data_IF_864581419321
#
_entry.id   IF_864581419321
#
_cell.length_a   1.000
_cell.length_b   1.000
_cell.length_c   1.000
_cell.angle_alpha   90.00
_cell.angle_beta   90.00
_cell.angle_gamma   90.00
#
_symmetry.space_group_name_H-M   'P 1'
#
loop_
_entity.id
_entity.type
_entity.pdbx_description
1 polymer ?
#
# COMPACT_ATOMS: atom_id res chain seq x y z
N UNK A 1 47.83 -32.22 -19.75
CA UNK A 1 46.95 -31.07 -18.52
C UNK A 1 45.34 -31.74 -19.07
N UNK A 2 44.26 -31.82 -17.89
CA UNK A 2 42.78 -31.87 -18.03
C UNK A 2 42.52 -30.89 -17.63
N UNK A 3 42.06 -30.20 -18.87
CA UNK A 3 41.17 -28.64 -19.01
C UNK A 3 40.16 -28.73 -17.82
N UNK A 4 40.36 -28.06 -16.78
CA UNK A 4 39.33 -27.72 -15.98
C UNK A 4 38.15 -26.93 -16.62
N UNK A 5 36.64 -27.62 -16.48
CA UNK A 5 35.99 -26.90 -17.20
C UNK A 5 35.04 -26.05 -16.38
N UNK A 6 35.18 -25.02 -16.97
CA UNK A 6 34.63 -23.32 -16.45
C UNK A 6 33.26 -23.54 -15.78
N UNK A 7 32.42 -24.35 -16.68
CA UNK A 7 31.13 -24.61 -15.86
C UNK A 7 30.91 -25.23 -14.29
N UNK A 8 31.93 -26.46 -14.20
CA UNK A 8 32.19 -26.86 -12.67
C UNK A 8 32.95 -25.42 -12.02
N UNK A 9 33.61 -24.70 -11.84
CA UNK A 9 34.17 -23.78 -11.32
C UNK A 9 33.05 -22.87 -10.89
N UNK A 10 32.43 -22.45 -12.02
CA UNK A 10 31.21 -21.27 -11.86
C UNK A 10 30.08 -22.06 -10.81
N UNK A 11 29.74 -23.18 -11.13
CA UNK A 11 28.63 -24.03 -10.13
C UNK A 11 29.50 -23.82 -8.94
N UNK A 12 30.46 -24.37 -8.64
CA UNK A 12 31.28 -24.46 -6.92
C UNK A 12 31.00 -23.44 -6.77
N UNK A 13 32.01 -22.39 -7.04
CA UNK A 13 31.72 -20.76 -6.43
C UNK A 13 30.57 -20.41 -5.85
N UNK A 14 29.38 -20.30 -6.69
CA UNK A 14 27.55 -20.08 -6.80
C UNK A 14 27.68 -21.29 -5.47
N UNK A 15 27.49 -22.24 -5.64
CA UNK A 15 27.43 -23.09 -4.44
C UNK A 15 28.01 -22.84 -3.02
N UNK A 16 29.11 -22.54 -2.87
CA UNK A 16 29.61 -21.96 -2.06
C UNK A 16 29.73 -20.66 -1.58
N UNK A 17 29.20 -19.54 -2.37
CA UNK A 17 29.01 -18.29 -1.92
C UNK A 17 27.45 -18.74 -1.29
N UNK A 18 26.31 -19.78 -1.32
CA UNK A 18 24.98 -19.77 -1.54
C UNK A 18 25.16 -20.22 0.23
N UNK A 19 26.79 -21.26 0.31
CA UNK A 19 26.71 -21.65 1.26
C UNK A 19 27.15 -20.84 2.59
N UNK A 20 27.62 -19.92 2.62
CA UNK A 20 28.76 -19.08 2.99
C UNK A 20 27.53 -17.72 3.63
N UNK A 21 26.79 -17.69 2.49
CA UNK A 21 25.41 -16.47 2.63
C UNK A 21 24.49 -17.46 3.83
N UNK A 22 24.23 -18.20 3.84
CA UNK A 22 23.23 -18.85 4.84
C UNK A 22 24.15 -19.09 6.04
N UNK A 23 25.47 -19.56 6.02
CA UNK A 23 26.39 -19.18 7.35
C UNK A 23 26.19 -18.03 7.70
N UNK A 24 26.56 -17.04 7.45
CA UNK A 24 26.43 -15.45 7.82
C UNK A 24 25.23 -15.01 8.42
N UNK A 25 23.84 -15.66 7.27
CA UNK A 25 22.38 -14.88 8.01
C UNK A 25 22.01 -15.58 9.52
N UNK A 26 22.91 -16.95 9.41
CA UNK A 26 22.07 -17.53 10.55
C UNK A 26 23.05 -17.25 11.96
N UNK A 27 24.26 -16.62 11.26
CA UNK A 27 25.37 -16.42 12.76
C UNK A 27 24.67 -15.11 12.98
N UNK A 28 23.63 -14.00 12.68
CA UNK A 28 23.47 -12.70 12.38
C UNK A 28 22.52 -12.75 13.45
N UNK A 29 21.11 -13.74 13.99
CA UNK A 29 20.36 -13.78 14.53
C UNK A 29 20.39 -14.80 15.77
N UNK A 30 20.32 -13.83 16.99
CA UNK A 30 20.65 -14.94 17.93
C UNK A 30 19.08 -14.65 18.20
N UNK A 31 18.98 -16.24 18.71
CA UNK A 31 17.26 -16.73 19.12
C UNK A 31 17.19 -15.70 20.28
N UNK A 32 17.77 -15.02 21.57
CA UNK A 32 17.49 -14.51 22.31
C UNK A 32 17.87 -12.78 22.45
N UNK A 33 16.91 -12.50 22.19
CA UNK A 33 16.93 -11.12 22.07
C UNK A 33 16.10 -10.25 23.35
N UNK A 34 16.63 -8.94 23.95
CA UNK A 34 16.12 -8.26 24.96
C UNK A 34 16.28 -6.85 24.60
N UNK A 35 14.78 -6.14 24.66
CA UNK A 35 14.50 -4.63 23.98
C UNK A 35 14.81 -4.12 25.41
N UNK A 36 15.47 -3.01 25.52
CA UNK A 36 15.37 -1.90 26.78
C UNK A 36 15.45 -1.00 26.83
N UNK A 37 14.70 -0.32 27.83
CA UNK A 37 14.92 1.20 27.87
C UNK A 37 13.78 2.00 26.89
N UNK A 38 13.01 1.12 26.62
CA UNK A 38 11.95 1.71 25.55
C UNK A 38 10.75 2.09 26.09
N UNK A 39 9.80 3.09 25.29
CA UNK A 39 8.34 2.76 25.61
C UNK A 39 7.29 2.11 24.97
N UNK A 40 7.65 0.83 25.26
CA UNK A 40 6.95 -0.49 24.57
C UNK A 40 5.41 -0.51 25.25
N UNK A 41 4.39 -0.38 24.28
CA UNK A 41 2.60 -0.34 24.35
C UNK A 41 2.22 -1.92 24.08
N UNK A 42 1.95 -2.40 25.34
CA UNK A 42 1.78 -3.81 25.19
C UNK A 42 0.24 -4.34 24.48
N UNK A 43 -0.84 -3.58 24.59
CA UNK A 43 -1.87 -3.49 23.45
C UNK A 43 -2.44 -4.57 24.81
N UNK A 44 -2.43 -5.10 25.88
CA UNK A 44 -2.75 -5.88 26.45
C UNK A 44 -4.55 -5.23 27.16
N UNK A 45 -5.12 -6.05 28.25
CA UNK A 45 -5.99 -5.21 28.27
C UNK A 45 -5.88 -4.21 29.39
N UNK A 46 -5.09 -4.02 30.43
CA UNK A 46 -4.71 -2.76 31.07
C UNK A 46 -3.90 -1.47 29.92
N UNK A 47 -3.88 -1.73 28.77
CA UNK A 47 -3.15 -1.01 27.67
C UNK A 47 -1.66 -0.51 28.56
N UNK A 48 -1.08 -1.40 28.80
CA UNK A 48 0.16 -1.31 29.99
C UNK A 48 1.40 -0.55 28.99
N UNK A 49 2.37 0.16 29.84
CA UNK A 49 3.63 1.07 28.96
C UNK A 49 4.25 0.35 30.19
N UNK A 50 5.34 -0.93 29.35
CA UNK A 50 6.62 -0.92 30.13
C UNK A 50 7.86 -0.32 29.51
N UNK A 51 9.03 -0.72 30.02
CA UNK A 51 10.32 0.05 29.28
C UNK A 51 11.16 -1.50 28.54
N UNK A 52 10.83 -2.70 28.88
CA UNK A 52 11.52 -3.76 28.76
C UNK A 52 10.62 -4.70 27.94
N UNK A 53 11.28 -5.78 27.29
CA UNK A 53 11.01 -6.95 27.06
C UNK A 53 11.67 -8.41 26.39
N UNK A 54 11.82 -9.38 26.29
CA UNK A 54 12.78 -10.39 26.41
C UNK A 54 11.90 -11.64 25.20
N UNK A 55 12.42 -11.18 24.16
CA UNK A 55 12.15 -12.35 23.11
C UNK A 55 13.14 -13.63 23.02
N UNK A 56 12.64 -15.37 22.73
CA UNK A 56 13.35 -16.13 22.83
C UNK A 56 12.52 -16.98 21.70
N UNK A 57 13.30 -17.71 21.10
CA UNK A 57 12.72 -18.19 19.71
C UNK A 57 11.72 -17.65 18.74
N UNK A 58 11.68 -16.51 18.74
CA UNK A 58 10.51 -15.21 17.98
C UNK A 58 9.14 -15.32 18.72
N UNK A 59 9.22 -15.63 20.45
CA UNK A 59 8.49 -15.62 21.14
C UNK A 59 8.79 -14.48 21.73
N UNK A 60 7.62 -13.76 22.51
CA UNK A 60 8.13 -12.59 23.70
C UNK A 60 7.56 -13.76 25.62
N UNK A 61 8.66 -13.60 25.44
CA UNK A 61 9.25 -14.35 26.88
C UNK A 61 8.70 -13.47 28.01
N UNK A 62 9.02 -12.68 28.10
CA UNK A 62 8.99 -11.49 29.23
C UNK A 62 8.78 -10.04 29.35
N UNK A 63 7.74 -9.30 30.01
CA UNK A 63 7.27 -7.90 29.57
C UNK A 63 7.47 -7.26 30.55
N UNK A 64 7.65 -6.04 31.02
CA UNK A 64 7.83 -5.25 32.02
C UNK A 64 8.89 -4.22 32.34
N UNK A 65 9.07 -3.52 33.72
CA UNK A 65 10.24 -2.91 33.85
C UNK A 65 11.38 -3.52 33.85
N UNK A 66 12.55 -2.69 33.07
CA UNK A 66 13.64 -3.24 33.17
C UNK A 66 14.51 -3.86 34.57
N UNK A 67 14.34 -3.43 35.59
CA UNK A 67 14.66 -4.21 36.79
C UNK A 67 14.49 -5.19 37.47
N UNK A 68 13.04 -5.83 36.79
CA UNK A 68 12.73 -7.35 36.83
C UNK A 68 13.45 -8.30 35.62
N UNK A 69 13.64 -7.82 34.46
CA UNK A 69 13.94 -8.42 33.47
C UNK A 69 15.58 -8.25 33.20
N UNK A 70 16.55 -7.37 34.16
CA UNK A 70 18.14 -7.58 33.38
C UNK A 70 18.40 -8.35 34.26
N UNK A 71 17.66 -9.48 35.24
CA UNK A 71 18.52 -10.40 36.17
C UNK A 71 18.59 -11.98 35.44
N UNK A 72 17.27 -11.91 34.40
CA UNK A 72 17.20 -12.76 32.90
C UNK A 72 17.96 -12.54 31.81
N UNK A 73 18.78 -11.38 32.01
CA UNK A 73 19.38 -11.75 30.67
C UNK A 73 20.89 -12.26 30.82
N UNK A 74 21.48 -13.34 30.36
CA UNK A 74 22.44 -13.97 30.17
C UNK A 74 22.90 -13.70 28.97
N UNK A 75 24.46 -13.90 28.91
CA UNK A 75 25.38 -14.34 27.73
C UNK A 75 24.86 -14.05 26.52
N UNK A 76 23.93 -15.05 25.91
CA UNK A 76 23.26 -15.70 25.07
C UNK A 76 21.84 -14.63 24.40
N UNK A 77 21.62 -13.55 25.15
CA UNK A 77 20.88 -12.39 24.36
C UNK A 77 21.55 -10.97 23.44
N UNK A 78 21.29 -11.14 22.64
CA UNK A 78 21.34 -9.60 22.27
C UNK A 78 20.59 -8.81 22.79
N UNK A 79 21.12 -8.01 22.94
CA UNK A 79 20.62 -6.09 23.98
C UNK A 79 20.60 -5.34 22.65
N UNK A 80 19.34 -4.75 23.25
CA UNK A 80 19.09 -3.69 22.12
C UNK A 80 18.56 -2.67 22.93
N UNK A 81 19.61 -1.19 23.01
CA UNK A 81 18.80 -0.14 23.53
C UNK A 81 17.90 0.28 23.35
N UNK A 82 16.66 0.53 23.52
CA UNK A 82 15.43 1.38 22.62
C UNK A 82 15.95 3.23 22.95
N UNK A 83 16.55 3.32 23.50
CA UNK A 83 16.70 5.03 23.93
C UNK A 83 15.76 5.74 24.12
N UNK A 84 14.61 5.06 24.88
CA UNK A 84 13.32 5.89 24.83
C UNK A 84 12.02 5.82 23.80
N UNK A 85 12.53 4.96 22.48
CA UNK A 85 11.44 4.73 21.74
C UNK A 85 10.75 4.23 21.59
N UNK A 86 9.40 4.12 20.88
CA UNK A 86 8.21 3.93 21.06
C UNK A 86 8.52 2.01 20.16
N UNK A 87 8.12 1.48 21.04
CA UNK A 87 7.77 -0.25 20.65
C UNK A 87 6.26 -0.73 20.73
N UNK A 88 5.72 -1.40 19.75
CA UNK A 88 4.49 -2.01 19.42
C UNK A 88 3.88 -2.88 19.03
N UNK A 89 3.01 -3.99 18.88
CA UNK A 89 2.91 -4.96 18.02
C UNK A 89 2.42 -4.33 16.54
N UNK A 90 2.89 -5.02 15.64
CA UNK A 90 2.81 -4.57 14.30
C UNK A 90 1.73 -4.06 13.88
N UNK A 91 0.98 -3.56 12.74
CA UNK A 91 0.10 -3.40 12.29
C UNK A 91 -0.64 -4.54 11.40
N UNK A 92 -1.82 -4.87 11.67
CA UNK A 92 -2.27 -6.08 10.67
C UNK A 92 -3.58 -5.60 10.21
N UNK A 93 -3.41 -5.05 8.83
CA UNK A 93 -4.18 -4.44 8.07
C UNK A 93 -5.60 -5.82 7.50
N UNK A 94 -6.44 -5.70 8.08
CA UNK A 94 -7.72 -7.08 7.94
C UNK A 94 -8.18 -6.03 6.66
N UNK A 95 -8.39 -5.12 6.16
CA UNK A 95 -8.91 -4.71 4.66
C UNK A 95 -8.10 -3.98 4.08
N UNK A 96 -7.46 -4.57 3.12
CA UNK A 96 -6.63 -3.32 2.02
C UNK A 96 -6.52 -3.98 0.49
N UNK A 97 -6.35 -3.44 -0.13
CA UNK A 97 -6.01 -3.46 -1.36
C UNK A 97 -4.83 -2.60 -2.12
N UNK A 98 -3.56 -3.20 -2.06
CA UNK A 98 -1.96 -2.98 -2.35
C UNK A 98 -1.72 -2.78 -3.52
N UNK A 99 -2.42 -3.71 -4.56
CA UNK A 99 -2.43 -3.99 -5.68
C UNK A 99 -3.28 -3.31 -6.72
N UNK A 100 -4.65 -3.11 -6.37
CA UNK A 100 -5.44 -1.90 -7.36
C UNK A 100 -4.88 -0.91 -6.84
N UNK A 101 -4.35 -0.45 -5.40
CA UNK A 101 -4.00 1.06 -5.33
C UNK A 101 -3.24 1.32 -6.27
N UNK A 102 -1.91 0.26 -6.12
CA UNK A 102 -0.31 0.52 -6.84
C UNK A 102 -1.06 0.74 -8.42
N UNK A 103 -2.00 -0.04 -8.67
CA UNK A 103 -2.00 0.32 -10.16
C UNK A 103 -2.92 1.63 -10.58
N UNK A 104 -3.77 2.06 -9.77
CA UNK A 104 -4.80 3.26 -9.62
C UNK A 104 -3.53 4.60 -9.46
N UNK A 105 -2.26 4.54 -8.82
CA UNK A 105 -1.40 5.62 -8.90
C UNK A 105 -0.94 5.44 -10.27
N UNK A 106 -1.04 4.45 -11.21
CA UNK A 106 -0.60 4.71 -12.67
C UNK A 106 -1.36 5.55 -13.51
N UNK A 107 -2.70 5.64 -12.99
CA UNK A 107 -4.02 6.48 -13.68
C UNK A 107 -3.57 7.77 -13.59
N UNK A 108 -5.08 8.23 -13.53
CA UNK A 108 -5.28 9.60 -13.32
C UNK A 108 -5.79 9.95 -11.97
N UNK A 109 -4.81 10.01 -11.03
CA UNK A 109 -4.86 10.35 -9.54
C UNK A 109 -5.67 11.60 -8.76
N UNK A 110 -7.04 11.43 -8.40
CA UNK A 110 -7.53 12.46 -7.86
C UNK A 110 -7.42 12.64 -6.56
N UNK A 111 -6.86 11.62 -5.53
CA UNK A 111 -6.74 11.57 -4.27
C UNK A 111 -6.69 12.71 -3.59
N UNK A 112 -7.11 12.95 -2.48
CA UNK A 112 -6.38 14.50 -1.84
C UNK A 112 -6.90 15.80 -2.49
N UNK A 113 -7.55 15.86 -3.14
CA UNK A 113 -8.41 16.92 -3.83
C UNK A 113 -9.56 17.20 -3.58
N UNK A 114 -9.78 18.69 -2.56
CA UNK A 114 -11.01 18.78 -2.10
C UNK A 114 -11.78 19.89 -3.14
N UNK A 115 -11.08 20.53 -4.27
CA UNK A 115 -12.08 21.38 -4.73
C UNK A 115 -12.27 20.82 -6.60
N UNK A 116 -13.79 21.82 -7.42
CA UNK A 116 -13.54 21.61 -8.71
C UNK A 116 -12.52 21.79 -9.73
N UNK A 117 -11.75 22.99 -8.82
CA UNK A 117 -10.77 23.34 -9.72
C UNK A 117 -9.90 22.63 -10.01
N UNK A 118 -9.12 22.35 -8.76
CA UNK A 118 -7.91 21.19 -8.64
C UNK A 118 -8.34 19.91 -9.34
N UNK A 119 -9.21 19.30 -9.19
CA UNK A 119 -9.99 18.25 -9.99
C UNK A 119 -10.01 18.56 -11.63
N UNK A 120 -10.50 19.62 -12.02
CA UNK A 120 -10.47 20.32 -13.43
C UNK A 120 -8.50 20.02 -14.16
N UNK A 121 -7.45 20.93 -13.22
CA UNK A 121 -6.45 21.19 -13.08
C UNK A 121 -5.81 20.00 -13.53
N UNK A 122 -5.87 18.73 -12.65
CA UNK A 122 -5.18 17.50 -12.77
C UNK A 122 -5.94 16.94 -14.11
N UNK A 123 -6.78 16.85 -14.23
CA UNK A 123 -7.76 16.08 -16.00
C UNK A 123 -7.10 16.79 -16.72
N UNK A 124 -6.57 18.01 -16.64
CA UNK A 124 -6.26 18.99 -18.38
C UNK A 124 -4.51 18.16 -18.32
N UNK A 125 -4.07 18.16 -17.20
CA UNK A 125 -2.76 17.43 -17.47
C UNK A 125 -3.02 16.24 -17.99
N UNK A 126 -3.53 15.69 -17.04
CA UNK A 126 -3.47 14.03 -17.49
C UNK A 126 -4.46 13.77 -19.30
N UNK A 127 -5.01 14.44 -19.34
CA UNK A 127 -5.42 15.01 -20.75
C UNK A 127 -4.14 14.82 -22.15
N UNK A 128 -2.97 15.59 -21.76
CA UNK A 128 -1.55 15.55 -22.14
C UNK A 128 -0.74 14.53 -22.26
N UNK A 129 -1.51 13.92 -21.12
CA UNK A 129 -0.05 12.27 -20.45
C UNK A 129 0.13 11.29 -21.58
N UNK A 130 1.13 11.15 -21.32
CA UNK A 130 1.91 9.52 -22.41
C UNK A 130 0.75 8.33 -22.44
N UNK A 131 0.29 8.95 -21.07
CA UNK A 131 -0.84 7.29 -20.83
C UNK A 131 -2.25 7.58 -21.61
N UNK A 132 -2.59 8.55 -21.28
CA UNK A 132 -3.46 8.93 -22.14
C UNK A 132 -3.50 9.13 -23.99
N UNK A 133 -2.26 9.27 -24.33
CA UNK A 133 -2.18 9.21 -25.69
C UNK A 133 -1.83 8.01 -26.49
N UNK A 134 -1.83 7.13 -25.46
CA UNK A 134 -1.26 5.46 -25.51
C UNK A 134 -2.63 4.72 -25.80
N UNK A 135 -3.18 5.15 -25.01
CA UNK A 135 -4.44 4.36 -24.58
C UNK A 135 -5.53 5.23 -25.04
N UNK A 136 -6.10 6.34 -25.70
CA UNK A 136 -6.94 6.93 -26.19
C UNK A 136 -8.04 7.33 -25.17
N UNK A 137 -7.75 7.18 -23.92
CA UNK A 137 -8.77 6.72 -22.98
C UNK A 137 -7.89 8.13 -21.65
N UNK A 138 -8.75 8.72 -20.58
CA UNK A 138 -8.74 9.14 -19.34
C UNK A 138 -9.34 8.33 -18.84
N UNK A 139 -8.60 7.58 -17.75
CA UNK A 139 -8.83 6.54 -16.85
C UNK A 139 -8.53 7.02 -15.42
N UNK A 140 -9.45 8.04 -14.26
CA UNK A 140 -8.78 8.26 -13.08
C UNK A 140 -9.44 7.76 -12.00
N UNK A 141 -8.75 7.74 -10.54
CA UNK A 141 -9.72 7.36 -9.52
C UNK A 141 -9.46 8.14 -8.32
N UNK A 142 -9.94 8.16 -7.38
CA UNK A 142 -10.01 8.90 -6.05
C UNK A 142 -10.85 9.78 -5.96
N UNK A 143 -11.96 10.15 -6.83
CA UNK A 143 -12.72 11.06 -7.36
C UNK A 143 -13.70 11.36 -5.86
N UNK A 144 -13.22 12.30 -5.14
CA UNK A 144 -14.22 13.05 -4.20
C UNK A 144 -16.14 13.03 -4.56
N UNK A 145 -16.62 12.23 -4.46
CA UNK A 145 -17.77 12.37 -4.58
C UNK A 145 -18.44 13.32 -3.18
N UNK A 146 -18.15 13.47 -2.16
CA UNK A 146 -18.63 14.49 -1.35
C UNK A 146 -18.29 15.88 -1.75
N UNK A 147 -17.57 16.34 -2.92
CA UNK A 147 -17.94 17.71 -3.36
C UNK A 147 -19.02 18.32 -4.39
N UNK A 148 -19.67 16.93 -4.35
CA UNK A 148 -21.01 17.41 -5.02
C UNK A 148 -22.48 17.31 -4.64
N UNK A 149 -23.09 17.90 -4.80
CA UNK A 149 -24.65 17.80 -4.29
C UNK A 149 -25.30 16.42 -4.01
N UNK A 150 -25.25 15.85 -2.72
CA UNK A 150 -26.04 14.40 -2.56
C UNK A 150 -24.99 13.35 -3.10
N UNK A 151 -23.65 14.14 -3.46
CA UNK A 151 -22.85 12.90 -3.90
C UNK A 151 -22.64 12.71 -5.25
N UNK A 152 -23.42 13.59 -5.54
CA UNK A 152 -23.90 13.26 -7.79
C UNK A 152 -22.98 14.34 -8.47
N UNK A 153 -21.87 14.08 -8.88
CA UNK A 153 -21.49 14.51 -10.03
C UNK A 153 -22.07 14.35 -11.10
N UNK A 154 -22.49 15.67 -11.83
CA UNK A 154 -22.76 15.95 -13.50
C UNK A 154 -21.88 15.31 -14.35
N UNK A 155 -21.81 14.56 -15.46
CA UNK A 155 -20.91 14.39 -16.40
C UNK A 155 -20.70 15.39 -17.33
N UNK A 156 -21.43 16.82 -17.57
CA UNK A 156 -20.67 17.97 -17.90
C UNK A 156 -19.34 18.27 -17.20
N UNK A 157 -19.19 18.05 -16.06
CA UNK A 157 -17.53 18.03 -15.75
C UNK A 157 -16.54 17.69 -16.55
N UNK A 158 -17.03 16.29 -16.97
CA UNK A 158 -15.83 15.70 -17.62
C UNK A 158 -15.92 16.33 -19.39
N UNK A 159 -17.04 16.36 -19.84
CA UNK A 159 -17.26 16.45 -20.79
C UNK A 159 -16.51 17.94 -21.58
N UNK A 160 -16.40 19.20 -20.41
CA UNK A 160 -16.07 20.42 -20.10
C UNK A 160 -14.73 20.43 -20.47
N UNK A 161 -13.89 19.01 -20.19
CA UNK A 161 -12.38 18.92 -20.32
C UNK A 161 -12.17 18.33 -21.58
N UNK A 162 -12.63 17.05 -22.15
CA UNK A 162 -12.94 16.49 -23.63
C UNK A 162 -14.11 16.09 -24.06
N UNK A 163 -14.59 16.37 -25.11
CA UNK A 163 -16.06 15.54 -25.54
C UNK A 163 -15.13 14.53 -26.80
N UNK A 164 -13.86 14.74 -26.78
CA UNK A 164 -13.62 13.52 -27.73
C UNK A 164 -12.66 12.36 -27.64
N UNK A 165 -11.89 12.53 -25.98
CA UNK A 165 -11.39 11.49 -25.78
C UNK A 165 -12.41 10.89 -24.34
N UNK A 166 -12.60 9.95 -24.59
CA UNK A 166 -13.52 8.99 -23.36
C UNK A 166 -13.16 8.84 -22.09
N UNK A 167 -13.17 9.42 -21.26
CA UNK A 167 -12.62 9.83 -19.51
C UNK A 167 -13.98 8.99 -18.54
N UNK A 168 -13.36 8.43 -17.72
CA UNK A 168 -13.91 7.54 -16.58
C UNK A 168 -13.11 7.98 -15.02
N UNK A 169 -13.93 8.77 -14.64
CA UNK A 169 -13.44 8.21 -13.08
C UNK A 169 -13.87 7.51 -11.96
N UNK A 170 -13.08 7.01 -11.40
CA UNK A 170 -13.46 5.97 -10.13
C UNK A 170 -13.70 6.37 -9.03
N UNK A 171 -14.53 6.99 -7.99
CA UNK A 171 -14.82 7.57 -6.62
C UNK A 171 -13.97 6.93 -5.91
N UNK A 172 -13.37 8.01 -4.90
CA UNK A 172 -12.65 7.33 -3.62
C UNK A 172 -13.55 6.10 -2.71
N UNK A 173 -14.76 5.65 -2.99
CA UNK A 173 -16.18 4.81 -2.34
C UNK A 173 -15.41 3.37 -3.27
N UNK A 174 -14.58 3.07 -4.37
CA UNK A 174 -14.90 2.31 -4.74
C UNK A 174 -15.77 1.74 -5.57
N UNK A 175 -16.67 2.34 -5.70
CA UNK A 175 -18.06 1.78 -5.84
C UNK A 175 -18.95 2.63 -7.24
N UNK A 176 -18.68 3.49 -7.23
CA UNK A 176 -19.27 4.65 -8.47
C UNK A 176 -18.29 5.32 -9.13
N UNK A 177 -18.81 5.44 -9.61
CA UNK A 177 -17.72 5.89 -11.34
C UNK A 177 -18.70 6.45 -12.35
N UNK A 178 -17.84 8.30 -12.54
CA UNK A 178 -18.52 9.24 -13.83
C UNK A 178 -17.95 9.42 -15.17
N UNK A 179 -18.70 8.81 -15.83
CA UNK A 179 -18.26 8.94 -17.32
C UNK A 179 -18.51 10.32 -18.49
N UNK A 180 -17.85 10.74 -19.18
CA UNK A 180 -18.03 11.56 -19.93
C UNK A 180 -19.14 11.53 -20.75
N UNK A 181 -19.67 12.54 -22.17
CA UNK A 181 -20.20 11.80 -23.03
C UNK A 181 -20.01 10.92 -23.86
N UNK A 182 -18.85 11.21 -24.60
CA UNK A 182 -18.17 9.97 -25.33
C UNK A 182 -17.64 8.87 -24.39
N UNK A 183 -17.61 8.37 -23.59
CA UNK A 183 -17.19 7.32 -22.85
C UNK A 183 -18.50 6.44 -22.87
N UNK A 184 -19.50 6.96 -22.39
CA UNK A 184 -21.18 6.38 -22.34
C UNK A 184 -21.47 5.66 -23.98
N UNK A 185 -20.92 7.00 -24.68
CA UNK A 185 -21.17 6.87 -26.51
C UNK A 185 -20.67 5.09 -26.93
N UNK A 186 -19.11 5.25 -26.25
CA UNK A 186 -18.37 4.14 -26.70
C UNK A 186 -19.08 2.67 -25.89
N UNK A 187 -19.54 2.99 -24.73
CA UNK A 187 -20.02 2.16 -24.02
C UNK A 187 -21.67 1.40 -24.57
N UNK A 188 -22.35 2.44 -25.41
CA UNK A 188 -23.87 2.12 -25.69
C UNK A 188 -24.41 2.25 -24.38
N UNK A 189 -24.49 3.43 -23.84
CA UNK A 189 -24.91 3.30 -22.89
C UNK A 189 -25.77 5.06 -22.97
N UNK A 190 -27.35 4.62 -23.12
CA UNK A 190 -28.53 5.69 -23.20
C UNK A 190 -29.03 6.18 -22.13
N UNK A 191 -30.07 6.93 -22.55
CA UNK A 191 -31.01 7.19 -21.27
C UNK A 191 -32.27 6.19 -21.20
N UNK A 192 -32.04 5.21 -22.01
CA UNK A 192 -33.05 4.07 -22.26
C UNK A 192 -32.42 2.67 -22.12
N UNK A 193 -30.85 2.65 -21.49
CA UNK A 193 -30.67 1.80 -20.74
C UNK A 193 -30.79 1.22 -19.62
N UNK A 194 -30.89 -0.21 -19.83
CA UNK A 194 -31.74 -0.67 -18.29
C UNK A 194 -30.32 -0.48 -17.44
N UNK A 195 -30.76 -0.46 -15.78
CA UNK A 195 -29.98 -0.83 -14.91
C UNK A 195 -29.60 -2.12 -14.56
N UNK A 196 -28.17 -2.46 -14.48
CA UNK A 196 -28.02 -3.30 -14.06
C UNK A 196 -28.09 -4.06 -12.98
N UNK A 197 -28.30 -5.73 -12.78
CA UNK A 197 -29.08 -6.19 -11.80
C UNK A 197 -28.18 -5.65 -10.22
N UNK A 198 -26.71 -5.58 -10.07
CA UNK A 198 -26.89 -4.89 -8.87
C UNK A 198 -25.84 -3.14 -8.75
N UNK A 199 -26.65 -2.37 -9.92
CA UNK A 199 -26.13 -1.48 -9.55
C UNK A 199 -27.25 0.00 -10.18
N UNK A 200 -26.72 1.47 -10.43
CA UNK A 200 -28.03 2.35 -11.14
C UNK A 200 -27.10 3.36 -11.97
N UNK A 201 -27.53 3.42 -13.28
CA UNK A 201 -26.97 4.24 -13.94
C UNK A 201 -27.88 5.55 -13.74
N UNK A 202 -27.17 6.35 -13.17
CA UNK A 202 -27.74 7.72 -12.27
C UNK A 202 -27.86 8.79 -13.90
N UNK A 203 -29.14 9.25 -13.82
CA UNK A 203 -29.47 10.29 -14.95
C UNK A 203 -30.02 11.51 -14.60
N UNK A 204 -29.80 12.21 -14.87
CA UNK A 204 -29.89 13.88 -14.60
C UNK A 204 -30.51 14.84 -16.07
#
# INVERSE_FOLDING_TARGET
MKKINIRHIVLFTFIFSCLLFENILSKIQSDKVAYINGSIHTFNKDLSIVDSLLVENGLITKVGPRDLIINEIDEGFQIIDLKGKMMMPSFHDAHSHPIWDGINRLKCVLTDLYDIKSIQNVLNECLNSDLTKTTGWIVGSGLNIGLFPAGNPNKSLLDDISKDIPIILWANDGHSGLANSKALELANITMSTQDPEYGLIERN
#
